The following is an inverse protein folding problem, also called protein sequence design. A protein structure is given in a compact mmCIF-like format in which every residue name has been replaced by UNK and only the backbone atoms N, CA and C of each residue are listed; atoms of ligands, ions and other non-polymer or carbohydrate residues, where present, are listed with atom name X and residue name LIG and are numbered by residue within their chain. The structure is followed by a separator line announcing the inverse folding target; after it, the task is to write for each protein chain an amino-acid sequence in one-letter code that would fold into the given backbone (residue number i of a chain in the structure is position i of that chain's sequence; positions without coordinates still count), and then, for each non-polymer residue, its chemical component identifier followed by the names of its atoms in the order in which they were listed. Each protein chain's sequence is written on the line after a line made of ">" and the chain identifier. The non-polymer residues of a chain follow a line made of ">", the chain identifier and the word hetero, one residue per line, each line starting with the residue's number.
data_IF_110330242372
#
_entry.id   IF_110330242372
#
_cell.length_a   1.000
_cell.length_b   1.000
_cell.length_c   1.000
_cell.angle_alpha   90.00
_cell.angle_beta   90.00
_cell.angle_gamma   90.00
#
_symmetry.space_group_name_H-M   'P 1'
#
loop_
_entity.id
_entity.type
_entity.pdbx_description
1 polymer ?
#
# COMPACT_ATOMS: atom_id res chain seq x y z
N UNK A 1 -48.75 -67.36 31.89
CA UNK A 1 -47.73 -66.53 32.55
C UNK A 1 -46.56 -66.76 31.07
N UNK A 2 -46.20 -65.51 31.27
CA UNK A 2 -44.95 -65.23 30.09
C UNK A 2 -44.96 -63.50 30.12
N UNK A 3 -45.06 -62.71 30.85
CA UNK A 3 -44.64 -61.75 30.75
C UNK A 3 -43.70 -61.03 29.37
N UNK A 4 -44.17 -60.74 28.32
CA UNK A 4 -42.73 -60.28 28.02
C UNK A 4 -42.10 -58.62 27.95
N UNK A 5 -41.32 -58.66 28.76
CA UNK A 5 -40.81 -57.32 28.70
C UNK A 5 -40.18 -56.58 28.12
N UNK A 6 -41.17 -55.50 27.26
CA UNK A 6 -40.35 -55.10 25.87
C UNK A 6 -39.46 -53.56 26.49
N UNK A 7 -38.19 -54.01 26.25
CA UNK A 7 -37.12 -52.74 26.73
C UNK A 7 -37.68 -51.84 26.34
N UNK A 8 -37.12 -50.53 26.78
CA UNK A 8 -37.26 -49.46 26.12
C UNK A 8 -36.80 -48.78 24.59
N UNK A 9 -37.75 -48.37 23.49
CA UNK A 9 -36.74 -48.06 22.80
C UNK A 9 -35.13 -46.86 22.43
N UNK A 10 -34.18 -47.43 22.18
CA UNK A 10 -32.72 -46.73 22.16
C UNK A 10 -33.13 -45.41 21.71
N UNK A 11 -32.65 -44.27 22.36
CA UNK A 11 -32.51 -42.65 21.91
C UNK A 11 -32.13 -42.80 20.17
N UNK A 12 -32.62 -41.77 19.50
CA UNK A 12 -31.76 -41.70 17.92
C UNK A 12 -30.57 -41.08 18.47
N UNK A 13 -29.52 -41.39 17.81
CA UNK A 13 -28.15 -41.06 18.50
C UNK A 13 -27.57 -39.39 17.46
N UNK A 14 -28.63 -39.12 16.58
CA UNK A 14 -28.40 -37.70 15.95
C UNK A 14 -29.85 -37.01 15.80
N UNK A 15 -29.88 -35.97 16.60
CA UNK A 15 -31.60 -35.36 16.88
C UNK A 15 -32.06 -34.91 15.08
N UNK A 16 -33.54 -34.40 15.66
CA UNK A 16 -34.01 -34.42 14.51
C UNK A 16 -33.33 -33.21 13.54
N UNK A 17 -33.14 -33.25 12.31
CA UNK A 17 -32.92 -32.51 11.24
C UNK A 17 -33.95 -31.97 10.78
N UNK A 18 -33.97 -30.14 11.50
CA UNK A 18 -34.64 -29.27 11.41
C UNK A 18 -35.27 -28.49 10.08
N UNK A 19 -34.84 -29.40 9.14
CA UNK A 19 -35.13 -28.77 7.89
C UNK A 19 -36.61 -28.91 6.59
N UNK A 20 -37.54 -28.41 7.20
CA UNK A 20 -39.19 -28.88 6.31
C UNK A 20 -39.17 -27.37 5.72
N UNK A 21 -38.57 -27.43 4.70
CA UNK A 21 -38.79 -26.09 3.42
C UNK A 21 -40.53 -26.33 3.18
N UNK A 22 -40.94 -24.90 3.79
CA UNK A 22 -42.13 -24.15 2.72
C UNK A 22 -41.84 -22.92 3.46
N UNK A 23 -41.58 -22.09 2.19
CA UNK A 23 -41.55 -20.70 1.91
C UNK A 23 -42.96 -19.90 2.05
N UNK A 24 -42.78 -19.02 3.56
CA UNK A 24 -43.89 -18.19 3.34
C UNK A 24 -43.18 -16.57 3.27
N UNK A 25 -43.31 -16.05 2.47
CA UNK A 25 -43.15 -14.65 2.54
C UNK A 25 -43.12 -13.81 3.57
N UNK A 26 -42.29 -13.57 4.03
CA UNK A 26 -42.40 -11.95 5.02
C UNK A 26 -42.96 -10.78 4.85
N UNK A 27 -44.07 -10.36 5.38
CA UNK A 27 -44.19 -8.81 5.03
C UNK A 27 -43.17 -7.85 5.22
N UNK A 28 -43.20 -6.63 4.26
CA UNK A 28 -42.20 -5.66 3.80
C UNK A 28 -41.37 -4.72 5.10
N UNK A 29 -40.07 -5.06 5.61
CA UNK A 29 -39.17 -4.82 6.75
C UNK A 29 -39.63 -3.31 6.64
N UNK A 30 -39.77 -2.33 7.64
CA UNK A 30 -39.92 -0.77 7.91
C UNK A 30 -38.15 -0.50 8.08
N UNK A 31 -37.61 0.61 7.37
CA UNK A 31 -36.21 1.18 7.33
C UNK A 31 -35.81 1.36 8.79
N UNK A 32 -35.17 0.28 9.29
CA UNK A 32 -34.67 0.16 10.72
C UNK A 32 -33.57 -0.53 10.67
N UNK A 33 -32.43 -0.25 10.86
CA UNK A 33 -31.35 -1.58 10.43
C UNK A 33 -31.26 -3.02 11.65
N UNK A 34 -31.54 -4.39 11.16
CA UNK A 34 -31.38 -4.69 12.17
C UNK A 34 -30.50 -5.38 12.80
N UNK A 35 -29.72 -4.54 13.95
CA UNK A 35 -28.84 -4.66 14.69
C UNK A 35 -28.28 -6.32 15.09
N UNK A 36 -28.29 -7.42 14.23
CA UNK A 36 -27.72 -8.60 14.20
C UNK A 36 -26.19 -9.02 14.25
N UNK A 37 -25.24 -9.34 14.85
CA UNK A 37 -23.51 -9.19 15.29
C UNK A 37 -23.43 -10.63 15.94
N UNK A 38 -23.30 -11.61 14.42
CA UNK A 38 -23.32 -12.74 15.05
C UNK A 38 -21.51 -13.13 15.57
N UNK A 39 -21.25 -14.14 16.16
CA UNK A 39 -19.90 -14.76 16.82
C UNK A 39 -19.01 -15.14 15.43
N UNK A 40 -18.71 -13.73 14.94
CA UNK A 40 -17.57 -14.33 13.74
C UNK A 40 -17.22 -12.67 12.91
N UNK A 41 -17.40 -11.50 13.27
CA UNK A 41 -16.81 -10.77 13.07
C UNK A 41 -15.94 -10.00 14.22
N UNK A 42 -14.73 -10.43 14.24
CA UNK A 42 -13.73 -9.70 14.77
C UNK A 42 -13.44 -8.64 14.24
N UNK A 43 -13.95 -7.32 14.76
CA UNK A 43 -13.53 -5.91 13.88
C UNK A 43 -11.82 -5.94 13.72
N UNK A 44 -11.34 -5.83 12.88
CA UNK A 44 -10.19 -5.40 12.50
C UNK A 44 -9.78 -4.17 12.92
N UNK A 45 -8.64 -4.04 14.15
CA UNK A 45 -9.02 -2.74 14.75
C UNK A 45 -8.01 -1.96 13.14
N UNK A 46 -8.57 -1.36 13.28
CA UNK A 46 -7.67 -0.34 12.16
C UNK A 46 -6.52 0.54 13.03
N UNK A 47 -5.29 -0.56 12.24
CA UNK A 47 -4.23 0.21 12.73
C UNK A 47 -4.03 1.63 13.00
N UNK A 48 -3.34 2.20 14.03
CA UNK A 48 -3.47 3.87 13.89
C UNK A 48 -2.61 3.94 12.63
N UNK A 49 -3.66 4.55 11.69
CA UNK A 49 -2.74 5.82 10.32
C UNK A 49 -1.66 6.06 10.96
N UNK A 50 -0.20 5.58 10.84
CA UNK A 50 0.68 6.52 10.39
C UNK A 50 0.20 7.73 10.12
N UNK A 51 0.89 8.70 10.57
CA UNK A 51 0.53 9.81 10.05
C UNK A 51 1.65 9.99 8.39
N UNK A 52 0.54 9.78 7.98
CA UNK A 52 1.75 10.31 7.03
C UNK A 52 2.01 11.81 7.19
N UNK A 53 3.41 11.84 6.96
CA UNK A 53 4.19 12.97 6.66
C UNK A 53 3.92 13.42 6.44
N UNK A 54 3.59 14.88 6.66
CA UNK A 54 2.86 16.07 5.71
C UNK A 54 4.20 16.35 5.28
N UNK A 55 4.11 16.79 3.59
CA UNK A 55 4.84 17.26 3.07
C UNK A 55 5.79 18.82 4.41
N UNK A 56 6.79 18.13 4.65
CA UNK A 56 7.85 19.28 5.80
C UNK A 56 8.01 20.49 4.47
N UNK A 57 7.11 21.20 4.22
CA UNK A 57 7.61 22.82 3.80
C UNK A 57 8.71 22.50 4.21
N UNK A 58 10.19 22.49 3.23
CA UNK A 58 11.30 22.87 3.24
C UNK A 58 11.37 23.87 3.91
N UNK A 59 11.49 24.18 5.10
CA UNK A 59 12.35 24.84 5.75
C UNK A 59 13.59 24.71 5.50
N UNK A 60 14.77 25.68 4.97
CA UNK A 60 15.57 25.81 4.51
C UNK A 60 16.87 25.27 5.46
N UNK A 61 17.21 23.30 5.31
CA UNK A 61 17.96 23.43 6.54
C UNK A 61 18.91 24.01 6.82
N UNK A 62 19.70 24.88 8.14
CA UNK A 62 20.49 25.57 8.17
C UNK A 62 21.51 24.80 8.48
N UNK A 63 22.02 24.74 6.94
CA UNK A 63 23.27 23.32 7.35
C UNK A 63 24.63 24.62 7.78
N UNK A 64 24.95 23.99 8.83
CA UNK A 64 26.16 25.06 9.63
C UNK A 64 27.32 24.92 8.48
N UNK A 65 27.73 26.06 8.21
CA UNK A 65 29.16 25.78 6.91
C UNK A 65 30.31 25.02 7.61
N UNK A 66 30.37 24.24 7.78
CA UNK A 66 31.83 23.27 7.81
C UNK A 66 32.67 24.18 7.01
N UNK A 67 32.92 24.73 6.17
CA UNK A 67 33.84 25.36 5.05
C UNK A 67 33.43 26.73 5.03
N UNK A 68 34.66 27.39 4.72
CA UNK A 68 34.75 29.09 4.22
C UNK A 68 33.73 29.17 3.04
N UNK A 69 33.52 29.69 3.28
CA UNK A 69 31.90 30.32 1.82
C UNK A 69 32.90 30.18 0.45
N UNK A 70 34.01 30.54 0.43
CA UNK A 70 34.35 30.55 -1.19
C UNK A 70 34.84 29.72 -1.18
N UNK A 71 35.26 28.63 -0.38
CA UNK A 71 35.63 27.20 -0.62
C UNK A 71 34.15 26.47 -1.23
N UNK A 72 33.57 26.26 -0.70
CA UNK A 72 31.82 25.99 -0.53
C UNK A 72 31.30 26.57 -2.01
N UNK A 73 31.72 27.54 -2.23
CA UNK A 73 31.21 28.40 -3.52
C UNK A 73 32.10 27.49 -4.82
N UNK A 74 33.31 27.31 -4.50
CA UNK A 74 33.92 27.04 -5.04
C UNK A 74 33.75 25.27 -5.85
N UNK A 75 33.94 25.07 -4.64
CA UNK A 75 33.10 23.49 -5.12
C UNK A 75 31.92 23.25 -5.56
N UNK A 76 30.77 23.85 -5.40
CA UNK A 76 29.40 24.39 -6.12
C UNK A 76 29.87 24.30 -7.68
N UNK A 77 31.00 25.06 -8.10
CA UNK A 77 31.28 25.54 -9.13
C UNK A 77 31.85 24.70 -10.35
N UNK A 78 32.49 23.60 -9.04
CA UNK A 78 33.46 22.53 -9.94
C UNK A 78 32.20 21.70 -10.27
N UNK A 79 31.47 21.10 -9.11
CA UNK A 79 30.33 20.65 -9.46
C UNK A 79 29.28 20.82 -11.20
N UNK A 80 28.88 22.11 -10.83
CA UNK A 80 28.51 22.55 -12.01
C UNK A 80 28.73 22.73 -13.48
N UNK A 81 30.53 23.40 -13.36
CA UNK A 81 31.01 22.58 -14.89
C UNK A 81 31.67 21.22 -15.74
N UNK A 82 31.51 20.25 -14.50
CA UNK A 82 32.05 19.02 -14.96
C UNK A 82 30.28 18.05 -15.41
N UNK A 83 29.31 18.93 -14.52
CA UNK A 83 28.19 18.09 -15.32
C UNK A 83 27.06 19.36 -15.24
N UNK A 84 26.94 19.81 -16.88
CA UNK A 84 26.07 20.93 -17.19
C UNK A 84 24.47 20.40 -16.85
N UNK A 85 24.34 19.10 -17.30
CA UNK A 85 23.14 18.58 -17.45
C UNK A 85 22.50 18.63 -15.70
N UNK A 86 23.49 19.15 -14.59
CA UNK A 86 23.22 19.25 -13.27
C UNK A 86 22.00 20.68 -13.21
N UNK A 87 22.65 21.68 -14.34
CA UNK A 87 21.92 22.99 -13.76
C UNK A 87 20.77 23.24 -13.68
N UNK A 88 19.76 22.37 -14.50
CA UNK A 88 18.23 22.60 -14.59
C UNK A 88 17.57 21.09 -14.11
N UNK A 89 17.55 21.30 -12.66
CA UNK A 89 17.17 19.93 -11.69
C UNK A 89 16.13 20.02 -12.01
N UNK A 90 15.04 20.79 -12.53
CA UNK A 90 13.62 20.46 -13.11
C UNK A 90 13.55 19.60 -14.59
N UNK A 91 14.40 20.01 -15.41
CA UNK A 91 14.05 19.58 -16.46
C UNK A 91 15.05 17.87 -16.61
N UNK A 92 15.65 17.90 -15.58
CA UNK A 92 16.01 16.61 -15.28
C UNK A 92 15.16 15.40 -15.01
N UNK A 93 14.26 15.49 -14.04
CA UNK A 93 13.44 14.87 -13.37
C UNK A 93 12.66 13.91 -14.79
N UNK A 94 11.99 14.69 -15.63
CA UNK A 94 11.19 13.82 -16.52
C UNK A 94 12.25 12.75 -17.55
N UNK A 95 13.72 13.22 -17.41
CA UNK A 95 14.45 12.78 -18.37
C UNK A 95 14.46 11.49 -16.98
N UNK A 96 14.90 11.52 -15.52
CA UNK A 96 14.89 10.53 -15.15
C UNK A 96 14.02 9.43 -14.70
N UNK A 97 12.53 10.20 -14.96
CA UNK A 97 11.41 9.28 -15.16
C UNK A 97 11.75 8.23 -16.22
N UNK A 98 11.60 8.47 -17.57
CA UNK A 98 11.80 8.06 -18.79
C UNK A 98 12.90 7.32 -18.86
N UNK A 99 14.46 7.38 -17.90
CA UNK A 99 15.16 5.98 -17.66
C UNK A 99 14.63 5.38 -17.00
N UNK A 100 14.28 5.68 -15.96
CA UNK A 100 13.35 4.46 -14.75
C UNK A 100 12.41 3.95 -15.36
N UNK A 101 11.58 4.46 -16.51
CA UNK A 101 10.46 3.43 -17.42
C UNK A 101 11.58 2.74 -18.08
N UNK A 102 12.12 2.90 -18.60
CA UNK A 102 13.19 2.01 -19.92
C UNK A 102 13.73 0.90 -19.36
N UNK A 103 14.43 1.58 -17.55
CA UNK A 103 14.73 0.08 -16.92
C UNK A 103 13.42 -0.78 -15.96
N UNK A 104 12.55 -0.31 -16.19
CA UNK A 104 11.69 -1.04 -15.91
C UNK A 104 11.08 -2.01 -16.91
N UNK A 105 11.05 -1.74 -18.24
CA UNK A 105 10.84 -2.52 -19.25
C UNK A 105 12.07 -2.79 -20.22
N UNK A 106 13.06 -3.02 -19.18
CA UNK A 106 14.52 -3.84 -19.70
C UNK A 106 15.19 -3.57 -20.97
N UNK A 107 14.63 -1.80 -21.14
CA UNK A 107 15.46 -1.34 -22.86
C UNK A 107 16.64 -0.76 -22.39
N UNK A 108 17.62 -1.48 -22.34
CA UNK A 108 19.10 -0.69 -21.57
C UNK A 108 19.61 0.47 -22.90
N UNK A 109 19.30 -0.40 -23.98
CA UNK A 109 19.42 0.67 -24.96
C UNK A 109 19.38 1.96 -25.01
N UNK A 110 17.99 2.34 -24.89
CA UNK A 110 17.22 3.16 -24.62
C UNK A 110 17.11 4.51 -23.25
N UNK A 111 17.95 3.16 -22.13
CA UNK A 111 17.91 4.27 -21.12
C UNK A 111 19.27 5.03 -20.64
N UNK A 112 20.54 3.76 -21.46
CA UNK A 112 21.79 3.71 -21.20
C UNK A 112 22.57 4.73 -22.73
N UNK A 113 21.65 4.40 -24.00
CA UNK A 113 22.19 4.49 -25.28
C UNK A 113 22.88 5.99 -25.17
N UNK A 114 22.54 6.71 -24.85
CA UNK A 114 23.09 8.11 -25.19
C UNK A 114 23.34 8.61 -23.90
N UNK A 115 24.88 9.58 -23.42
CA UNK A 115 25.37 9.78 -22.77
C UNK A 115 24.75 10.89 -22.22
N UNK A 116 23.89 11.84 -22.75
CA UNK A 116 23.13 12.55 -21.67
C UNK A 116 22.53 12.17 -20.97
N UNK A 117 21.73 10.70 -20.79
CA UNK A 117 21.23 9.48 -20.33
C UNK A 117 22.31 9.17 -19.31
N UNK A 118 22.95 8.43 -19.28
CA UNK A 118 23.98 8.27 -18.61
C UNK A 118 24.60 9.34 -17.24
N UNK A 119 25.07 10.69 -18.02
CA UNK A 119 25.30 11.79 -17.17
C UNK A 119 24.18 11.89 -16.26
N UNK A 120 22.91 12.16 -17.23
CA UNK A 120 21.23 12.28 -15.82
C UNK A 120 21.65 11.27 -15.29
N UNK A 121 21.48 10.25 -15.38
CA UNK A 121 21.50 8.97 -14.24
C UNK A 121 22.83 9.18 -13.25
N UNK A 122 23.94 9.24 -13.21
CA UNK A 122 25.06 9.24 -12.24
C UNK A 122 24.95 10.73 -11.70
N UNK A 123 24.18 11.41 -11.94
CA UNK A 123 23.91 13.20 -11.34
C UNK A 123 22.27 12.40 -10.06
N UNK A 124 21.69 11.49 -10.19
CA UNK A 124 20.74 10.83 -9.64
C UNK A 124 21.43 10.83 -8.29
#
# INVERSE_FOLDING_TARGET
>A
MGQYDRKAKSQPKHGKSSDSGASKAPPPLSHGRPGWTGPGYLHKKKKPQRPSAASESAEPRRLNHILPVGLEQLMINVFRTTFPACNDFEALKPRLQKINRALLSGEFNIAFGKAKYLEAYAIR
#
